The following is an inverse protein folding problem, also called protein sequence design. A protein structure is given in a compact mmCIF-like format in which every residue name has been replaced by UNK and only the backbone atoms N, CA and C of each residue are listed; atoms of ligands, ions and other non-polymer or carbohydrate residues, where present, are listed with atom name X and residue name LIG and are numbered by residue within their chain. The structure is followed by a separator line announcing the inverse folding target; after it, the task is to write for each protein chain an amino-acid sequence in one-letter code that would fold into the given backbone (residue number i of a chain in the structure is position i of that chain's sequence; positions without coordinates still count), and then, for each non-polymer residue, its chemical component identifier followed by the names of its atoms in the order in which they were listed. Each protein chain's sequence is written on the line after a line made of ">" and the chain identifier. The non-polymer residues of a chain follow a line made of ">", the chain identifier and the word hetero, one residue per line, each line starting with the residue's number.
data_IF_706224913540
#
_entry.id   IF_706224913540
#
_cell.length_a   1.000
_cell.length_b   1.000
_cell.length_c   1.000
_cell.angle_alpha   90.00
_cell.angle_beta   90.00
_cell.angle_gamma   90.00
#
_symmetry.space_group_name_H-M   'P 1'
#
loop_
_entity.id
_entity.type
_entity.pdbx_description
1 polymer ?
#
# COMPACT_ATOMS: atom_id res chain seq x y z
N UNK A 1 -60.11 60.82 23.37
CA UNK A 1 -58.85 61.56 24.16
C UNK A 1 -57.44 61.04 23.15
N UNK A 2 -56.79 61.85 21.80
CA UNK A 2 -56.10 61.44 21.30
C UNK A 2 -55.45 60.33 20.43
N UNK A 3 -55.48 60.33 19.35
CA UNK A 3 -54.57 61.19 17.84
C UNK A 3 -53.46 60.20 18.30
N UNK A 4 -52.67 59.71 16.55
CA UNK A 4 -52.62 60.41 15.37
C UNK A 4 -52.87 59.42 14.35
N UNK A 5 -53.20 59.93 13.30
CA UNK A 5 -53.30 58.63 12.19
C UNK A 5 -52.45 60.09 11.39
N UNK A 6 -50.82 58.83 10.72
CA UNK A 6 -50.40 59.58 9.83
C UNK A 6 -50.57 58.67 8.80
N UNK A 7 -51.25 59.09 7.62
CA UNK A 7 -51.38 58.81 5.91
C UNK A 7 -49.83 59.05 5.68
N UNK A 8 -49.00 58.76 4.34
CA UNK A 8 -48.26 58.65 3.71
C UNK A 8 -48.32 58.15 2.48
N UNK A 9 -49.29 59.07 1.72
CA UNK A 9 -48.73 58.92 0.16
C UNK A 9 -47.30 58.90 -0.41
N UNK A 10 -46.85 58.09 -1.23
CA UNK A 10 -45.84 58.67 -1.97
C UNK A 10 -45.58 57.43 -3.22
N UNK A 11 -45.87 58.46 -4.69
CA UNK A 11 -45.92 58.36 -5.62
C UNK A 11 -45.06 56.97 -6.06
N UNK A 12 -44.84 56.20 -7.49
CA UNK A 12 -44.23 55.51 -8.12
C UNK A 12 -43.09 56.39 -9.19
N UNK A 13 -42.10 56.00 -8.31
CA UNK A 13 -40.94 56.79 -8.87
C UNK A 13 -40.83 55.89 -10.67
N UNK A 14 -40.56 57.12 -11.50
CA UNK A 14 -40.95 56.77 -12.82
C UNK A 14 -39.63 55.58 -13.09
N UNK A 15 -39.63 55.18 -14.64
CA UNK A 15 -38.75 54.41 -15.12
C UNK A 15 -37.29 54.73 -15.01
N UNK A 16 -36.21 53.37 -14.75
CA UNK A 16 -35.15 53.42 -14.61
C UNK A 16 -34.73 52.37 -15.57
N UNK A 17 -34.21 52.79 -17.03
CA UNK A 17 -33.76 51.48 -18.16
C UNK A 17 -32.53 51.06 -17.31
N UNK A 18 -31.98 49.79 -17.47
CA UNK A 18 -30.87 49.27 -16.79
C UNK A 18 -29.27 49.82 -17.68
N UNK A 19 -28.59 50.20 -17.22
CA UNK A 19 -27.13 50.75 -17.55
C UNK A 19 -26.61 49.58 -19.16
N UNK A 20 -26.04 50.30 -20.16
CA UNK A 20 -25.66 49.33 -20.99
C UNK A 20 -25.00 48.15 -20.66
N UNK A 21 -24.62 47.23 -20.87
CA UNK A 21 -24.40 46.14 -20.53
C UNK A 21 -22.80 46.54 -21.45
N UNK A 22 -21.71 46.17 -20.29
CA UNK A 22 -20.16 46.60 -21.01
C UNK A 22 -19.40 45.95 -21.94
N UNK A 23 -18.50 46.15 -22.93
CA UNK A 23 -18.64 45.60 -24.13
C UNK A 23 -17.91 44.35 -23.84
N UNK A 24 -18.20 42.99 -24.24
CA UNK A 24 -17.25 41.96 -24.13
C UNK A 24 -15.79 42.04 -24.22
N UNK A 25 -15.03 41.66 -23.82
CA UNK A 25 -13.47 41.59 -23.74
C UNK A 25 -13.25 41.10 -25.51
N UNK A 26 -12.35 41.53 -26.18
CA UNK A 26 -11.91 40.96 -27.32
C UNK A 26 -11.32 39.74 -27.10
N UNK A 27 -12.05 38.24 -28.40
CA UNK A 27 -11.41 37.35 -28.17
C UNK A 27 -10.22 37.31 -28.52
N UNK A 28 -9.46 36.90 -27.52
CA UNK A 28 -7.96 36.91 -28.09
C UNK A 28 -7.69 35.31 -28.72
N UNK A 29 -6.23 35.77 -29.92
CA UNK A 29 -6.36 34.49 -30.78
C UNK A 29 -5.66 33.40 -29.93
N UNK A 30 -6.20 31.94 -30.65
CA UNK A 30 -5.78 30.98 -30.10
C UNK A 30 -5.76 30.31 -28.68
N UNK A 31 -7.20 30.16 -28.23
CA UNK A 31 -7.98 28.81 -27.77
C UNK A 31 -7.21 27.38 -27.74
N UNK A 32 -6.02 27.21 -27.34
CA UNK A 32 -5.74 26.41 -27.20
C UNK A 32 -7.05 25.10 -26.62
N UNK A 33 -7.28 24.26 -27.61
CA UNK A 33 -8.51 23.46 -26.96
C UNK A 33 -8.48 22.38 -25.99
N UNK A 34 -9.23 22.81 -24.57
CA UNK A 34 -9.35 22.57 -23.35
C UNK A 34 -8.51 20.86 -23.71
N UNK A 35 -7.68 20.79 -23.28
CA UNK A 35 -6.91 19.26 -23.11
C UNK A 35 -8.44 18.41 -22.78
N UNK A 36 -8.43 17.30 -23.05
CA UNK A 36 -9.91 16.54 -23.23
C UNK A 36 -9.10 15.92 -21.70
N UNK A 37 -10.43 15.80 -20.99
CA UNK A 37 -10.31 15.44 -19.90
C UNK A 37 -9.32 14.10 -19.68
N UNK A 38 -9.26 12.96 -20.82
CA UNK A 38 -8.40 12.24 -20.86
C UNK A 38 -7.26 12.44 -20.82
N UNK A 39 -6.71 13.49 -21.35
CA UNK A 39 -5.28 14.03 -21.78
C UNK A 39 -4.71 14.46 -20.46
N UNK A 40 -5.47 14.89 -19.50
CA UNK A 40 -5.52 15.73 -17.78
C UNK A 40 -4.85 14.43 -17.34
N UNK A 41 -6.03 13.30 -17.95
CA UNK A 41 -5.67 12.05 -16.71
C UNK A 41 -4.61 10.80 -17.37
N UNK A 42 -4.52 11.46 -18.49
CA UNK A 42 -2.92 10.57 -19.02
C UNK A 42 -1.84 11.52 -18.33
N UNK A 43 -1.64 12.74 -18.70
CA UNK A 43 -0.79 13.86 -17.93
C UNK A 43 -0.51 13.10 -16.49
N UNK A 44 -1.19 13.32 -15.78
CA UNK A 44 -1.89 12.84 -14.48
C UNK A 44 -1.17 11.43 -14.27
N UNK A 45 -1.32 10.48 -15.27
CA UNK A 45 -1.12 8.54 -14.71
C UNK A 45 0.41 8.78 -14.86
N UNK A 46 1.05 9.44 -16.15
CA UNK A 46 2.45 9.52 -16.63
C UNK A 46 3.51 10.21 -15.43
N UNK A 47 2.38 11.48 -14.59
CA UNK A 47 3.39 11.86 -13.64
C UNK A 47 3.24 11.28 -12.50
N UNK A 48 2.15 9.98 -12.14
CA UNK A 48 1.95 9.47 -11.15
C UNK A 48 2.81 8.14 -11.27
N UNK A 49 2.95 7.57 -12.46
CA UNK A 49 3.65 6.40 -12.93
C UNK A 49 5.09 6.39 -13.23
N UNK A 50 5.66 8.09 -13.28
CA UNK A 50 6.97 7.57 -13.67
C UNK A 50 7.62 8.25 -11.90
N UNK A 51 6.90 8.12 -10.97
CA UNK A 51 7.48 8.32 -9.77
C UNK A 51 7.51 6.96 -8.91
N UNK A 52 6.31 5.87 -9.25
CA UNK A 52 6.46 5.06 -9.17
C UNK A 52 7.18 3.57 -10.05
N UNK A 53 7.07 4.15 -10.90
CA UNK A 53 8.08 3.24 -11.64
C UNK A 53 9.38 2.33 -11.87
N UNK A 54 10.21 3.76 -11.24
CA UNK A 54 11.61 3.41 -10.40
C UNK A 54 11.46 2.00 -9.40
N UNK A 55 10.31 2.51 -8.48
CA UNK A 55 10.12 1.16 -7.61
C UNK A 55 10.02 -0.41 -8.27
N UNK A 56 8.92 0.19 -8.95
CA UNK A 56 8.45 -1.03 -9.98
C UNK A 56 9.82 -1.63 -10.72
N UNK A 57 10.53 -0.89 -11.25
CA UNK A 57 11.51 -1.67 -12.18
C UNK A 57 12.60 -2.39 -10.87
N UNK A 58 12.70 -1.44 -10.28
CA UNK A 58 13.74 -1.94 -8.90
C UNK A 58 13.70 -3.49 -8.43
N UNK A 59 12.28 -3.86 -8.03
CA UNK A 59 11.78 -4.41 -7.65
C UNK A 59 11.30 -5.94 -8.46
N UNK A 60 11.61 -5.42 -9.77
CA UNK A 60 11.08 -6.83 -10.68
C UNK A 60 12.39 -7.46 -11.13
N UNK A 61 13.68 -6.15 -11.31
CA UNK A 61 14.88 -6.56 -11.35
C UNK A 61 15.31 -7.77 -9.80
N UNK A 62 15.57 -7.40 -9.15
CA UNK A 62 15.72 -7.93 -8.14
C UNK A 62 14.48 -9.11 -7.87
N UNK A 63 13.76 -9.30 -8.39
CA UNK A 63 13.02 -10.28 -8.49
C UNK A 63 13.25 -11.54 -9.05
N UNK A 64 13.65 -10.52 -10.39
CA UNK A 64 14.49 -11.74 -11.35
C UNK A 64 15.67 -12.38 -11.39
N UNK A 65 16.37 -11.76 -10.76
CA UNK A 65 18.31 -12.01 -9.83
C UNK A 65 17.97 -12.96 -9.12
N UNK A 66 16.92 -12.55 -7.74
CA UNK A 66 16.96 -13.36 -6.88
C UNK A 66 16.29 -15.03 -6.38
N UNK A 67 14.96 -14.53 -7.97
CA UNK A 67 13.84 -16.20 -7.83
C UNK A 67 15.58 -16.76 -8.68
N UNK A 68 16.47 -16.33 -9.76
CA UNK A 68 17.16 -17.41 -10.13
C UNK A 68 18.12 -17.83 -9.27
N UNK A 69 18.74 -17.25 -8.12
CA UNK A 69 19.34 -17.32 -6.97
C UNK A 69 18.95 -18.55 -6.12
N UNK A 70 17.64 -18.72 -5.91
CA UNK A 70 17.15 -19.09 -4.86
C UNK A 70 16.02 -20.17 -5.16
N UNK A 71 15.91 -21.29 -4.39
CA UNK A 71 15.04 -21.92 -5.05
C UNK A 71 13.36 -21.59 -4.24
N UNK A 72 12.57 -22.50 -4.92
CA UNK A 72 10.93 -22.31 -4.25
C UNK A 72 11.01 -22.54 -2.64
N UNK A 73 11.48 -23.78 -2.04
CA UNK A 73 11.25 -23.93 -0.50
C UNK A 73 12.26 -22.94 0.18
N UNK A 74 13.03 -22.31 -0.27
CA UNK A 74 14.01 -20.87 0.52
C UNK A 74 13.21 -19.78 0.52
N UNK A 75 12.14 -19.44 -0.46
CA UNK A 75 11.35 -18.31 -0.53
C UNK A 75 10.08 -18.79 0.28
N UNK A 76 10.11 -20.19 0.33
CA UNK A 76 8.90 -20.76 1.08
C UNK A 76 9.05 -20.47 2.79
N UNK A 77 10.04 -20.83 2.93
CA UNK A 77 10.43 -20.73 4.66
C UNK A 77 10.40 -19.16 4.87
N UNK A 78 11.10 -18.25 4.09
CA UNK A 78 10.88 -17.13 4.23
C UNK A 78 9.63 -16.52 4.39
N UNK A 79 8.84 -16.77 3.63
CA UNK A 79 7.33 -16.88 3.12
C UNK A 79 6.69 -17.05 4.38
N UNK A 80 6.76 -18.00 4.68
CA UNK A 80 5.90 -19.00 6.55
C UNK A 80 6.60 -17.76 7.33
N UNK A 81 7.67 -17.85 7.80
CA UNK A 81 7.89 -16.41 8.39
C UNK A 81 7.62 -15.16 8.62
N UNK A 82 7.17 -14.51 7.28
CA UNK A 82 7.14 -12.82 7.25
C UNK A 82 5.46 -13.31 7.64
N UNK A 83 4.62 -14.18 6.96
CA UNK A 83 2.92 -14.22 6.81
C UNK A 83 2.64 -14.21 8.41
N UNK A 84 3.69 -14.94 9.58
CA UNK A 84 3.63 -14.66 10.93
C UNK A 84 3.70 -13.41 10.85
N UNK A 85 4.90 -12.59 10.75
CA UNK A 85 5.82 -11.40 11.19
C UNK A 85 5.09 -10.27 11.11
N UNK A 86 4.31 -10.44 9.53
CA UNK A 86 3.98 -9.68 8.89
C UNK A 86 1.80 -9.54 9.82
N UNK A 87 1.22 -10.86 10.52
CA UNK A 87 0.30 -10.56 11.12
C UNK A 87 0.51 -9.78 12.63
N UNK A 88 1.60 -10.20 13.03
CA UNK A 88 1.99 -9.47 14.54
C UNK A 88 2.32 -8.07 14.30
N UNK A 89 2.84 -8.12 13.25
CA UNK A 89 3.10 -6.26 13.00
C UNK A 89 1.88 -5.44 13.32
N UNK A 90 0.33 -6.43 12.36
CA UNK A 90 -0.73 -5.13 12.07
C UNK A 90 -1.05 -5.23 13.70
N UNK A 91 -0.39 -5.99 14.48
CA UNK A 91 -0.70 -5.26 16.53
C UNK A 91 -0.30 -4.29 16.57
N UNK A 92 1.47 -4.54 16.18
CA UNK A 92 2.14 -3.13 17.03
C UNK A 92 2.08 -2.08 16.69
N UNK A 93 1.13 -1.85 15.35
CA UNK A 93 0.69 -0.56 14.37
C UNK A 93 -1.27 -0.33 15.61
N UNK A 94 -1.25 -0.71 16.03
CA UNK A 94 -2.40 -0.67 16.72
C UNK A 94 -3.11 0.66 17.21
N UNK A 95 -3.84 1.25 16.16
CA UNK A 95 -4.56 2.75 16.43
C UNK A 95 -3.54 3.92 16.71
N UNK A 96 -2.56 3.95 16.90
CA UNK A 96 -1.75 5.19 17.15
C UNK A 96 -1.11 5.79 16.28
N UNK A 97 -1.15 4.85 15.22
CA UNK A 97 -0.68 5.69 13.67
C UNK A 97 -1.31 6.05 13.04
N UNK A 98 -2.26 5.76 12.50
CA UNK A 98 -3.75 6.53 12.20
C UNK A 98 -4.05 7.50 13.07
N UNK A 99 -4.16 7.06 14.47
CA UNK A 99 -4.97 8.74 15.23
C UNK A 99 -3.63 10.11 15.37
N UNK A 100 -2.23 9.57 15.19
CA UNK A 100 -1.57 10.76 15.18
C UNK A 100 -1.12 11.26 13.79
N UNK A 101 -2.04 10.68 12.60
CA UNK A 101 -2.27 11.50 11.45
C UNK A 101 -3.53 12.19 11.47
N UNK A 102 -4.53 11.95 11.89
CA UNK A 102 -5.56 12.27 11.72
C UNK A 102 -6.05 13.24 12.76
N UNK A 103 -5.55 13.24 14.16
CA UNK A 103 -5.58 14.25 14.93
C UNK A 103 -5.60 16.10 14.30
N UNK A 104 -6.16 16.78 15.02
CA UNK A 104 -6.11 18.10 15.01
C UNK A 104 -5.16 18.79 15.10
N UNK A 105 -4.63 18.39 16.36
CA UNK A 105 -3.41 19.21 17.52
C UNK A 105 -2.79 18.31 18.11
N UNK A 106 -1.88 17.91 17.86
CA UNK A 106 -0.45 17.44 18.52
C UNK A 106 0.40 18.31 19.17
N UNK A 107 0.21 18.14 20.89
CA UNK A 107 1.16 18.12 21.57
C UNK A 107 2.19 16.97 21.67
N UNK A 108 3.89 17.46 22.49
CA UNK A 108 4.64 16.82 22.46
C UNK A 108 4.17 15.39 23.50
N UNK A 109 3.19 15.60 24.07
CA UNK A 109 2.50 14.21 24.98
C UNK A 109 1.93 13.66 24.63
N UNK A 110 1.35 13.75 23.45
CA UNK A 110 0.99 12.66 22.12
C UNK A 110 1.98 11.70 21.96
N UNK A 111 3.17 12.77 20.96
CA UNK A 111 4.50 12.27 20.56
C UNK A 111 5.08 10.73 21.13
N UNK A 112 5.45 11.58 22.52
CA UNK A 112 5.94 11.14 23.35
C UNK A 112 5.84 9.76 23.59
N UNK A 113 4.01 9.50 23.91
CA UNK A 113 3.33 8.94 24.68
C UNK A 113 3.42 7.45 23.07
N UNK A 114 3.04 8.54 21.81
CA UNK A 114 2.90 6.92 20.79
C UNK A 114 4.51 6.15 20.55
N UNK A 115 5.71 6.94 21.00
CA UNK A 115 6.94 6.85 20.58
C UNK A 115 6.74 5.59 22.01
N UNK A 116 6.65 5.97 23.29
CA UNK A 116 6.72 4.78 24.16
C UNK A 116 5.91 3.28 24.05
N UNK A 117 4.69 3.62 23.14
CA UNK A 117 3.77 2.58 22.89
C UNK A 117 4.40 1.42 21.32
N UNK A 118 4.90 2.45 20.73
CA UNK A 118 5.41 1.60 19.36
C UNK A 118 6.72 1.24 20.03
N UNK A 119 7.63 1.44 20.92
CA UNK A 119 8.91 1.01 21.27
C UNK A 119 8.87 -0.57 21.97
N UNK A 120 7.50 -0.39 23.13
CA UNK A 120 7.41 -0.91 23.83
C UNK A 120 6.67 -2.07 23.39
N UNK A 121 5.46 -2.01 22.45
CA UNK A 121 5.11 -3.03 21.44
C UNK A 121 5.83 -3.88 20.58
N UNK A 122 6.86 -2.65 20.37
CA UNK A 122 7.99 -3.37 18.95
C UNK A 122 8.84 -4.61 19.92
N UNK A 123 9.19 -4.05 20.95
CA UNK A 123 9.88 -4.88 21.82
C UNK A 123 9.36 -6.09 22.61
N UNK A 124 7.85 -6.19 22.91
CA UNK A 124 6.96 -7.23 23.21
C UNK A 124 6.68 -7.76 22.09
N UNK A 125 6.41 -7.32 20.88
CA UNK A 125 6.20 -8.77 19.87
C UNK A 125 7.65 -9.28 19.43
N UNK A 126 8.53 -9.04 19.67
CA UNK A 126 9.52 -9.37 19.01
C UNK A 126 9.72 -10.54 20.01
N UNK A 127 9.85 -10.18 21.14
CA UNK A 127 9.64 -11.04 22.54
C UNK A 127 8.76 -12.45 22.61
N UNK A 128 7.53 -12.26 22.08
CA UNK A 128 6.57 -12.87 22.12
C UNK A 128 6.93 -13.74 20.95
N UNK A 129 7.24 -13.45 19.59
CA UNK A 129 7.64 -14.10 18.28
C UNK A 129 8.79 -14.99 18.71
N UNK A 130 9.93 -14.41 19.50
CA UNK A 130 10.88 -15.38 19.87
C UNK A 130 11.12 -16.75 20.19
N UNK A 131 9.75 -16.21 21.52
CA UNK A 131 9.21 -17.42 22.19
C UNK A 131 8.58 -18.30 21.60
N UNK A 132 7.27 -17.95 21.03
CA UNK A 132 6.51 -18.95 20.39
C UNK A 132 6.74 -19.45 19.05
N UNK A 133 8.44 -19.05 18.55
CA UNK A 133 8.72 -20.00 17.60
C UNK A 133 9.25 -20.91 17.20
N UNK A 134 9.31 -21.65 18.11
CA UNK A 134 8.76 -23.57 18.05
C UNK A 134 7.24 -23.83 17.65
N UNK A 135 6.46 -23.34 18.71
CA UNK A 135 5.02 -23.52 18.38
C UNK A 135 4.60 -23.59 16.64
N UNK A 136 5.11 -22.06 16.24
CA UNK A 136 4.98 -21.66 15.19
C UNK A 136 5.28 -22.76 14.12
N UNK A 137 6.64 -22.67 14.03
CA UNK A 137 7.48 -24.05 13.06
C UNK A 137 6.99 -25.20 13.47
N UNK A 138 5.87 -25.97 14.51
CA UNK A 138 5.48 -26.85 14.70
C UNK A 138 4.04 -26.79 13.76
N UNK A 139 3.24 -25.67 13.51
CA UNK A 139 2.00 -25.60 12.75
C UNK A 139 2.48 -25.50 11.48
N UNK A 140 3.79 -24.68 10.95
CA UNK A 140 3.90 -25.21 9.54
C UNK A 140 5.08 -26.18 9.13
N UNK A 141 5.25 -27.12 10.10
CA UNK A 141 6.00 -28.61 10.37
C UNK A 141 7.02 -28.20 9.17
N UNK A 142 7.71 -26.72 9.21
CA UNK A 142 8.53 -26.47 7.97
C UNK A 142 10.17 -26.70 8.90
N UNK A 143 11.30 -27.36 8.50
CA UNK A 143 12.30 -27.52 9.62
C UNK A 143 13.58 -26.16 8.90
N UNK A 144 13.84 -25.32 9.98
CA UNK A 144 14.66 -24.38 9.54
C UNK A 144 13.96 -22.91 10.12
N UNK A 145 12.64 -22.90 10.18
CA UNK A 145 11.47 -22.04 10.56
C UNK A 145 11.86 -21.14 11.78
N UNK A 146 12.40 -21.89 12.80
CA UNK A 146 12.89 -21.48 14.04
C UNK A 146 13.89 -20.24 14.07
N UNK A 147 15.00 -20.54 13.92
CA UNK A 147 16.19 -19.30 13.45
C UNK A 147 15.72 -18.43 12.54
N UNK A 148 14.52 -18.66 11.72
CA UNK A 148 14.25 -17.43 10.63
C UNK A 148 13.55 -16.86 11.52
N UNK A 149 12.17 -17.33 11.95
CA UNK A 149 12.06 -16.41 12.95
C UNK A 149 12.25 -15.73 14.10
N UNK A 150 13.50 -15.95 14.95
CA UNK A 150 14.17 -15.59 15.72
C UNK A 150 15.59 -14.13 15.12
N UNK A 151 15.34 -14.29 13.86
CA UNK A 151 16.32 -13.30 13.56
C UNK A 151 15.04 -11.94 12.86
N UNK A 152 14.21 -12.78 11.92
CA UNK A 152 13.20 -11.72 11.38
C UNK A 152 12.27 -10.55 12.54
N UNK A 153 12.53 -11.47 14.50
CA UNK A 153 11.90 -10.56 15.14
C UNK A 153 12.38 -9.18 15.34
N UNK A 154 13.76 -9.04 14.65
CA UNK A 154 14.61 -8.02 15.13
C UNK A 154 13.86 -7.14 14.05
N UNK A 155 13.13 -7.34 13.46
CA UNK A 155 12.21 -5.63 12.59
C UNK A 155 11.47 -4.79 13.51
N UNK A 156 10.90 -5.75 14.68
CA UNK A 156 9.72 -5.19 15.52
C UNK A 156 9.96 -3.92 15.94
N UNK A 157 11.45 -4.19 17.29
CA UNK A 157 12.28 -3.00 17.44
C UNK A 157 12.20 -1.82 16.90
N UNK A 158 12.87 -2.07 15.29
CA UNK A 158 13.43 -1.54 14.18
C UNK A 158 11.93 -0.41 13.65
N UNK A 159 10.71 -1.46 13.38
CA UNK A 159 9.89 -0.69 13.02
C UNK A 159 8.82 -0.05 14.43
N UNK A 160 9.14 -0.07 15.84
CA UNK A 160 8.52 0.33 16.43
C UNK A 160 9.40 1.83 17.07
N UNK A 161 10.49 1.90 16.85
CA UNK A 161 11.42 2.99 16.87
C UNK A 161 10.56 4.31 15.62
N UNK A 162 10.20 3.55 14.76
CA UNK A 162 10.77 4.45 13.25
C UNK A 162 8.95 4.81 12.84
N UNK A 163 8.18 4.26 13.50
CA UNK A 163 6.67 4.64 13.62
C UNK A 163 6.21 5.56 13.47
N UNK A 164 6.87 6.74 14.51
CA UNK A 164 6.52 7.84 14.87
C UNK A 164 7.09 8.65 13.61
N UNK A 165 8.33 8.92 12.98
CA UNK A 165 8.59 9.61 12.19
C UNK A 165 7.71 8.91 10.80
N UNK A 166 7.59 7.88 10.39
CA UNK A 166 6.74 7.88 9.55
C UNK A 166 5.29 8.33 10.09
N UNK A 167 4.51 7.96 10.71
CA UNK A 167 3.35 8.74 10.99
C UNK A 167 2.89 10.40 10.64
N UNK A 168 4.46 11.01 11.20
CA UNK A 168 4.54 12.21 11.18
C UNK A 168 4.81 12.94 9.70
N UNK A 169 5.88 12.06 8.80
CA UNK A 169 5.70 12.27 7.33
C UNK A 169 4.33 12.29 6.62
N UNK A 170 3.72 11.28 6.98
CA UNK A 170 2.44 11.08 6.04
C UNK A 170 1.41 12.00 6.75
N UNK A 171 1.79 12.61 7.85
CA UNK A 171 0.47 13.72 8.55
C UNK A 171 1.06 15.08 7.40
N UNK A 172 2.53 15.55 7.40
CA UNK A 172 3.00 16.42 6.79
C UNK A 172 2.82 16.41 5.25
N UNK A 173 2.46 15.43 4.76
CA UNK A 173 2.13 14.78 3.10
C UNK A 173 3.68 14.84 2.59
N UNK A 174 4.43 14.49 3.46
CA UNK A 174 5.87 14.28 2.84
C UNK A 174 6.03 12.86 1.95
N UNK A 175 4.75 12.49 1.03
CA UNK A 175 4.86 11.19 0.51
C UNK A 175 6.49 11.11 -0.30
N UNK A 176 6.86 12.05 -1.44
CA UNK A 176 7.93 12.15 -1.89
C UNK A 176 9.30 11.61 -0.69
N UNK A 177 9.56 11.69 0.40
CA UNK A 177 10.35 11.64 1.04
C UNK A 177 10.37 10.10 1.43
N UNK A 178 9.08 9.97 1.74
CA UNK A 178 9.04 8.47 2.43
C UNK A 178 9.26 7.45 0.87
N UNK A 179 8.83 7.92 -0.29
CA UNK A 179 8.68 7.02 -1.39
C UNK A 179 10.48 6.97 -1.94
N UNK A 180 11.68 7.96 -1.47
CA UNK A 180 13.01 7.76 -1.56
C UNK A 180 13.48 7.23 -0.79
N UNK A 181 13.37 6.94 0.24
CA UNK A 181 13.34 5.99 1.73
C UNK A 181 12.95 4.64 1.35
N UNK A 182 11.92 4.30 0.57
CA UNK A 182 11.64 3.04 0.43
C UNK A 182 12.30 2.27 -0.79
N UNK A 183 12.75 3.38 -1.84
CA UNK A 183 13.51 2.87 -2.75
C UNK A 183 14.97 2.42 -2.35
N UNK A 184 15.52 3.45 -1.64
CA UNK A 184 16.80 3.23 -1.22
C UNK A 184 17.03 2.17 -0.57
N UNK A 185 16.06 2.17 0.77
CA UNK A 185 16.40 0.60 1.73
C UNK A 185 15.99 -0.40 0.81
N UNK A 186 15.06 -0.41 -0.04
CA UNK A 186 14.60 -1.98 -0.69
C UNK A 186 16.12 -1.98 -1.78
N UNK A 187 16.43 -0.83 -2.38
CA UNK A 187 17.71 -1.04 -3.38
C UNK A 187 18.68 -2.00 -2.08
N UNK A 188 18.90 -1.27 -1.24
CA UNK A 188 20.25 -1.77 -0.58
C UNK A 188 20.29 -2.84 0.55
N UNK A 189 18.86 -3.47 1.17
CA UNK A 189 18.41 -4.51 1.43
C UNK A 189 18.40 -5.63 0.76
N UNK A 190 17.20 -5.56 -0.42
CA UNK A 190 17.55 -6.79 -1.32
C UNK A 190 18.23 -6.72 -2.74
N UNK A 191 18.07 -5.72 -3.15
CA UNK A 191 19.75 -5.46 -4.44
C UNK A 191 20.62 -5.68 -3.94
N UNK A 192 21.00 -4.84 -2.57
CA UNK A 192 23.04 -5.10 -2.75
C UNK A 192 23.09 -6.24 -1.37
N UNK A 193 22.59 -6.19 -0.44
CA UNK A 193 22.36 -7.33 0.87
C UNK A 193 22.03 -9.14 -0.04
N UNK A 194 20.70 -8.64 -0.56
CA UNK A 194 20.07 -9.82 -0.39
C UNK A 194 20.82 -10.47 -1.82
N UNK A 195 21.19 -9.90 -3.20
CA UNK A 195 21.33 -10.11 -3.94
C UNK A 195 23.32 -10.89 -3.84
N UNK A 196 23.86 -10.13 -2.99
CA UNK A 196 25.40 -10.19 -2.30
C UNK A 196 25.36 -11.60 -1.73
N UNK A 197 24.46 -11.62 -0.67
CA UNK A 197 24.27 -12.76 0.19
C UNK A 197 23.96 -14.06 -0.71
N UNK A 198 23.16 -13.80 -1.68
CA UNK A 198 22.61 -15.13 -2.27
C UNK A 198 23.60 -15.54 -3.60
N UNK A 199 24.63 -15.28 -3.96
CA UNK A 199 25.30 -14.82 -5.01
C UNK A 199 26.53 -15.47 -3.79
N UNK A 200 27.07 -15.35 -2.56
CA UNK A 200 28.00 -16.01 -1.73
C UNK A 200 27.20 -17.35 -1.01
N UNK A 201 25.79 -17.76 -1.94
CA UNK A 201 25.99 -19.16 -0.94
C UNK A 201 25.31 -19.14 0.00
N UNK A 202 24.99 -18.19 0.93
CA UNK A 202 23.67 -17.80 2.03
C UNK A 202 22.19 -18.65 2.25
N UNK A 203 22.04 -18.91 0.84
CA UNK A 203 20.81 -19.77 0.35
C UNK A 203 19.80 -18.31 1.40
N UNK A 204 18.73 -19.54 1.88
CA UNK A 204 17.89 -18.61 2.52
C UNK A 204 17.95 -17.02 3.20
N UNK A 205 19.22 -17.82 3.98
CA UNK A 205 19.44 -16.15 5.02
C UNK A 205 19.91 -14.90 3.86
N UNK A 206 20.10 -15.13 2.97
CA UNK A 206 19.92 -13.83 2.15
C UNK A 206 19.17 -13.00 2.07
N UNK A 207 17.58 -13.86 2.17
CA UNK A 207 16.35 -13.01 2.17
C UNK A 207 16.04 -12.19 3.28
N UNK A 208 16.55 -13.32 4.22
CA UNK A 208 16.14 -12.57 6.22
C UNK A 208 17.14 -11.48 6.14
N UNK A 209 18.99 -11.45 5.76
CA UNK A 209 19.26 -10.94 5.61
C UNK A 209 18.60 -9.45 5.03
N UNK A 210 18.03 -9.29 3.54
CA UNK A 210 17.92 -8.37 3.08
C UNK A 210 16.71 -7.61 3.48
N UNK A 211 15.54 -8.56 4.21
CA UNK A 211 14.64 -7.76 5.05
C UNK A 211 15.39 -6.82 6.52
N UNK A 212 16.12 -7.40 7.25
CA UNK A 212 16.65 -6.66 8.37
C UNK A 212 17.38 -5.62 8.10
N UNK A 213 18.16 -5.95 6.46
CA UNK A 213 18.89 -4.68 5.87
C UNK A 213 17.77 -3.74 5.42
N UNK A 214 17.08 -3.84 4.51
CA UNK A 214 15.74 -2.76 4.27
C UNK A 214 15.54 -2.02 5.48
N UNK A 215 14.52 -2.72 6.40
CA UNK A 215 14.42 -2.23 7.99
C UNK A 215 15.76 -1.15 8.35
N UNK A 216 16.09 -1.66 8.75
CA UNK A 216 17.64 -0.75 8.97
C UNK A 216 18.34 0.55 8.37
N UNK A 217 18.20 0.08 6.92
CA UNK A 217 18.62 1.74 6.16
C UNK A 217 16.71 1.95 6.24
N UNK A 218 15.92 1.83 6.11
CA UNK A 218 14.64 2.78 6.39
C UNK A 218 15.01 3.88 7.86
N UNK A 219 15.36 2.89 8.60
CA UNK A 219 15.04 3.37 9.90
C UNK A 219 16.17 4.31 10.31
N UNK A 220 17.23 4.34 9.55
CA UNK A 220 17.97 5.37 9.81
C UNK A 220 17.85 6.59 9.14
N UNK A 221 17.39 5.90 7.90
CA UNK A 221 17.05 7.38 7.20
C UNK A 221 15.60 8.66 7.64
N UNK A 222 14.87 7.73 8.29
CA UNK A 222 13.64 8.42 8.79
C UNK A 222 14.18 8.79 10.33
N UNK A 223 15.30 8.52 10.92
CA UNK A 223 15.75 9.04 11.76
C UNK A 223 16.44 10.57 11.68
N UNK A 224 17.31 10.83 10.60
CA UNK A 224 17.87 11.59 10.35
C UNK A 224 17.00 12.43 9.60
N UNK A 225 16.30 12.51 8.78
CA UNK A 225 15.07 13.27 8.01
C UNK A 225 14.09 13.67 8.96
N UNK A 226 13.75 12.72 10.03
CA UNK A 226 12.41 13.58 11.28
C UNK A 226 12.41 13.28 12.42
N UNK A 227 13.79 14.44 12.90
CA UNK A 227 13.25 14.49 14.68
C UNK A 227 12.06 14.16 15.52
N UNK A 228 12.42 13.79 16.60
CA UNK A 228 11.00 13.46 17.33
C UNK A 228 11.72 13.22 18.48
N UNK A 229 10.50 13.00 19.64
CA UNK A 229 11.08 13.00 20.48
C UNK A 229 10.87 11.79 21.38
N UNK A 230 11.95 11.39 21.46
CA UNK A 230 12.58 9.61 21.64
C UNK A 230 12.66 9.55 23.60
N UNK A 231 11.71 10.27 24.33
CA UNK A 231 11.76 10.17 25.60
C UNK A 231 10.37 9.27 26.03
N UNK A 232 10.79 8.04 26.63
CA UNK A 232 9.89 7.26 27.02
C UNK A 232 8.84 8.20 28.36
N UNK A 233 7.50 8.04 28.00
CA UNK A 233 6.81 9.11 28.76
C UNK A 233 5.81 8.80 28.31
N UNK A 234 4.54 8.06 29.81
CA UNK A 234 3.00 7.65 29.48
C UNK A 234 1.84 8.11 30.03
N UNK A 235 1.61 9.11 29.26
CA UNK A 235 0.16 9.82 29.80
C UNK A 235 -1.46 9.20 29.17
N UNK A 236 -1.91 8.94 30.41
CA UNK A 236 -3.09 8.07 30.32
C UNK A 236 -4.08 8.91 29.42
N UNK A 237 -4.17 10.30 29.37
CA UNK A 237 -4.96 10.93 28.33
C UNK A 237 -4.81 11.03 26.86
N UNK A 238 -3.68 11.39 26.36
CA UNK A 238 -3.06 10.98 25.24
C UNK A 238 -3.55 9.40 24.54
N UNK A 239 -3.07 8.85 25.78
CA UNK A 239 -2.76 6.79 25.06
C UNK A 239 -4.56 6.87 25.05
N UNK A 240 -5.23 7.12 25.69
CA UNK A 240 -6.68 6.39 25.74
C UNK A 240 -7.29 7.17 24.80
N UNK A 241 -6.69 8.56 24.04
CA UNK A 241 -7.38 9.30 22.78
C UNK A 241 -6.41 8.85 21.64
N UNK A 242 -5.39 8.19 21.53
CA UNK A 242 -5.09 6.96 20.43
C UNK A 242 -5.48 6.29 20.00
N UNK A 243 -6.02 5.07 21.61
CA UNK A 243 -6.30 3.88 21.41
C UNK A 243 -7.65 3.80 20.67
N UNK A 244 -8.90 4.84 21.06
CA UNK A 244 -10.17 4.76 21.26
C UNK A 244 -10.37 5.09 19.54
N UNK A 245 -9.60 5.87 18.65
CA UNK A 245 -9.52 6.10 17.47
C UNK A 245 -8.71 4.81 16.56
N UNK A 246 -8.80 4.03 17.33
CA UNK A 246 -8.07 3.12 16.10
C UNK A 246 -8.13 1.31 16.38
N UNK A 247 -8.98 1.02 17.51
CA UNK A 247 -9.24 -0.31 17.42
C UNK A 247 -10.14 -0.51 16.06
N UNK A 248 -10.81 -0.29 15.74
CA UNK A 248 -11.84 -0.20 14.43
C UNK A 248 -11.01 -0.08 12.76
N UNK A 249 -9.96 0.25 12.49
CA UNK A 249 -9.18 0.34 11.78
C UNK A 249 -8.20 -0.53 11.55
N UNK A 250 -7.86 -1.60 12.88
CA UNK A 250 -6.84 -2.42 13.24
C UNK A 250 -7.63 -3.73 12.93
N UNK A 251 -9.26 -4.05 13.20
CA UNK A 251 -9.73 -4.94 13.12
C UNK A 251 -10.12 -4.97 11.50
N UNK A 252 -10.30 -4.29 11.18
CA UNK A 252 -10.33 -4.13 9.20
C UNK A 252 -9.42 -4.36 9.02
N UNK A 253 -8.02 -4.35 9.00
CA UNK A 253 -6.78 -4.87 8.72
C UNK A 253 -6.60 -6.04 8.74
N UNK A 254 -6.68 -6.86 10.38
CA UNK A 254 -6.78 -8.31 10.26
C UNK A 254 -7.47 -9.30 10.04
N UNK A 255 -8.73 -8.25 9.31
CA UNK A 255 -9.82 -9.57 8.39
C UNK A 255 -9.12 -9.22 7.02
N UNK A 256 -8.76 -8.20 6.58
CA UNK A 256 -7.75 -8.34 5.35
C UNK A 256 -7.09 -8.58 5.03
N UNK A 257 -6.19 -9.13 5.74
CA UNK A 257 -5.26 -9.57 6.06
C UNK A 257 -5.28 -11.28 6.22
N UNK A 258 -5.97 -11.45 7.37
CA UNK A 258 -6.47 -13.38 6.93
C UNK A 258 -7.30 -13.30 5.77
N UNK A 259 -8.14 -12.55 4.93
CA UNK A 259 -8.58 -12.85 3.67
C UNK A 259 -7.40 -12.96 2.77
N UNK A 260 -6.66 -12.10 2.73
CA UNK A 260 -5.63 -12.11 1.84
C UNK A 260 -4.48 -13.21 1.47
N UNK A 261 -4.69 -13.53 3.20
CA UNK A 261 -3.05 -14.22 3.46
C UNK A 261 -3.94 -15.73 4.01
N UNK A 262 -4.96 -16.21 4.47
CA UNK A 262 -5.25 -17.53 4.24
C UNK A 262 -5.12 -18.66 4.01
N UNK A 263 -5.09 -18.15 2.27
CA UNK A 263 -4.60 -19.23 1.29
C UNK A 263 -3.23 -19.92 1.52
N UNK A 264 -2.65 -19.13 1.44
CA UNK A 264 -0.38 -18.64 1.95
C UNK A 264 -0.81 -19.46 2.97
N UNK A 265 -0.96 -19.45 3.75
CA UNK A 265 -1.08 -19.80 5.22
C UNK A 265 -1.34 -21.54 5.64
N UNK A 266 -2.54 -22.18 4.81
CA UNK A 266 -3.03 -22.86 4.32
C UNK A 266 -2.18 -23.54 3.60
N UNK A 267 -1.62 -23.36 2.86
CA UNK A 267 -0.59 -23.66 1.35
C UNK A 267 0.76 -24.10 2.05
N UNK A 268 1.12 -23.20 3.02
CA UNK A 268 2.48 -23.14 3.69
C UNK A 268 2.23 -24.90 4.66
N UNK A 269 1.02 -24.39 5.18
CA UNK A 269 0.86 -26.00 6.62
C UNK A 269 0.89 -26.96 5.87
N UNK A 270 -0.31 -27.44 5.15
CA UNK A 270 -0.57 -28.57 4.09
C UNK A 270 0.22 -28.87 2.68
N UNK A 271 1.16 -28.31 2.51
CA UNK A 271 1.79 -28.81 1.22
C UNK A 271 3.24 -28.33 1.39
N UNK A 272 4.03 -27.75 2.54
CA UNK A 272 5.02 -27.36 3.09
C UNK A 272 6.05 -25.72 2.05
N UNK A 273 6.90 -25.70 2.82
CA UNK A 273 7.55 -24.60 2.45
C UNK A 273 7.76 -24.31 0.37
N UNK A 274 8.72 -25.70 -0.32
CA UNK A 274 8.66 -25.77 -1.41
C UNK A 274 6.80 -25.10 -2.32
N UNK A 275 6.02 -25.67 -1.81
CA UNK A 275 4.44 -25.51 -2.06
C UNK A 275 4.35 -23.92 -1.98
N UNK A 276 4.60 -23.58 -0.66
CA UNK A 276 4.39 -21.84 -0.45
C UNK A 276 5.19 -21.11 -1.48
N UNK A 277 6.60 -21.02 -1.55
CA UNK A 277 7.53 -20.63 -2.43
C UNK A 277 6.51 -20.66 -4.19
N UNK A 278 6.31 -21.63 -3.88
CA UNK A 278 5.80 -21.64 -5.62
C UNK A 278 4.25 -20.74 -5.59
N UNK A 279 3.84 -20.93 -4.74
CA UNK A 279 1.79 -19.97 -4.84
C UNK A 279 2.72 -18.70 -4.50
N UNK A 280 3.19 -18.11 -3.57
CA UNK A 280 3.54 -17.17 -3.29
C UNK A 280 4.13 -16.13 -4.44
N UNK A 281 5.51 -17.16 -5.45
CA UNK A 281 5.74 -16.16 -6.68
C UNK A 281 4.49 -15.77 -7.55
N UNK A 282 3.37 -17.25 -7.60
CA UNK A 282 2.25 -17.07 -8.84
C UNK A 282 1.48 -16.10 -8.16
N UNK A 283 1.05 -15.57 -7.26
CA UNK A 283 0.32 -14.80 -6.30
C UNK A 283 0.86 -13.14 -6.73
N UNK A 284 2.56 -13.26 -6.52
CA UNK A 284 3.15 -12.12 -6.78
C UNK A 284 3.48 -11.74 -8.19
N UNK A 285 3.20 -13.04 -9.33
CA UNK A 285 3.22 -12.13 -10.58
C UNK A 285 2.04 -11.36 -11.19
N UNK A 286 1.11 -12.16 -10.39
CA UNK A 286 -0.97 -11.91 -10.90
C UNK A 286 -1.22 -10.42 -10.24
N UNK A 287 -0.12 -10.11 -9.06
CA UNK A 287 -0.63 -8.96 -8.35
C UNK A 287 0.15 -7.59 -9.40
N UNK A 288 1.36 -7.93 -10.06
CA UNK A 288 1.78 -6.75 -10.45
C UNK A 288 0.57 -6.36 -11.21
N UNK A 289 0.29 -6.59 -12.23
CA UNK A 289 -0.32 -6.57 -13.55
C UNK A 289 -1.75 -5.47 -13.13
N UNK A 290 -2.46 -6.21 -11.45
CA UNK A 290 -3.58 -6.09 -10.58
C UNK A 290 -3.71 -4.73 -10.23
N UNK A 291 -2.01 -4.50 -9.98
CA UNK A 291 -1.94 -3.39 -9.14
C UNK A 291 -1.89 -1.67 -9.96
N UNK A 292 -1.39 -2.49 -11.37
CA UNK A 292 -1.31 -1.33 -12.56
C UNK A 292 -2.82 -0.64 -12.95
N UNK A 293 -3.77 -1.94 -12.94
CA UNK A 293 -4.78 -1.70 -13.38
C UNK A 293 -5.88 -0.87 -12.04
N UNK A 294 -5.52 -1.19 -10.78
CA UNK A 294 -6.52 -0.92 -10.08
C UNK A 294 -6.18 0.85 -9.68
N UNK A 295 -5.09 1.58 -9.92
CA UNK A 295 -4.69 2.34 -10.05
C UNK A 295 -5.59 3.19 -11.45
N UNK A 296 -5.83 2.68 -12.49
CA UNK A 296 -6.41 3.18 -13.11
C UNK A 296 -8.01 3.19 -13.06
N UNK A 297 -8.40 2.30 -12.54
CA UNK A 297 -10.32 2.56 -11.82
C UNK A 297 -10.29 3.68 -10.52
N UNK A 298 -9.12 3.42 -9.96
CA UNK A 298 -9.33 4.51 -8.46
C UNK A 298 -8.82 5.41 -8.73
N UNK A 299 -8.03 6.49 -9.94
CA UNK A 299 -7.79 7.60 -10.42
C UNK A 299 -8.44 8.00 -11.96
N UNK A 300 -8.87 7.55 -12.35
CA UNK A 300 -9.75 8.01 -13.72
C UNK A 300 -11.42 7.80 -13.64
N UNK A 301 -11.46 6.04 -13.67
CA UNK A 301 -12.76 6.19 -13.22
C UNK A 301 -14.06 6.91 -12.04
N UNK A 302 -13.16 6.68 -10.88
CA UNK A 302 -13.92 7.29 -10.12
C UNK A 302 -14.18 8.64 -9.29
N UNK A 303 -13.15 9.49 -10.29
CA UNK A 303 -13.63 10.65 -10.44
C UNK A 303 -14.20 10.89 -11.08
N UNK A 304 -14.10 10.85 -12.82
CA UNK A 304 -15.45 10.80 -13.28
C UNK A 304 -16.77 10.38 -12.88
N UNK A 305 -17.02 9.44 -12.21
CA UNK A 305 -18.22 8.99 -11.51
C UNK A 305 -18.41 9.29 -10.46
N UNK A 306 -17.67 10.23 -9.51
CA UNK A 306 -18.12 11.04 -8.74
C UNK A 306 -18.59 12.49 -9.25
N UNK A 307 -17.57 13.12 -10.31
CA UNK A 307 -18.64 14.13 -11.06
C UNK A 307 -20.25 14.19 -11.31
N UNK A 308 -19.86 12.92 -11.55
CA UNK A 308 -21.56 12.77 -12.25
C UNK A 308 -22.51 11.65 -10.96
N UNK A 309 -22.60 12.49 -10.31
CA UNK A 309 -23.39 11.14 -8.85
C UNK A 309 -24.47 12.05 -8.64
N UNK A 310 -24.69 13.05 -9.57
CA UNK A 310 -26.42 14.18 -9.50
C UNK A 310 -27.01 13.26 -10.37
N UNK A 311 -26.10 13.11 -11.45
CA UNK A 311 -27.47 12.54 -12.75
C UNK A 311 -27.19 10.65 -13.05
N UNK A 312 -27.75 10.39 -12.23
CA UNK A 312 -28.06 8.93 -11.94
C UNK A 312 -27.63 8.17 -13.58
N UNK A 313 -28.63 9.09 -15.00
CA UNK A 313 -28.41 8.08 -16.41
C UNK A 313 -26.90 8.32 -16.53
N UNK A 314 -26.33 9.58 -16.01
CA UNK A 314 -25.16 9.27 -16.41
C UNK A 314 -24.03 9.05 -16.19
N UNK A 315 -24.27 8.59 -14.83
CA UNK A 315 -23.72 7.80 -13.74
C UNK A 315 -23.71 6.35 -14.07
N UNK A 316 -24.51 5.73 -14.86
CA UNK A 316 -24.99 4.12 -15.27
C UNK A 316 -24.32 4.18 -16.43
N UNK A 317 -24.61 5.02 -17.53
CA UNK A 317 -23.85 4.98 -18.48
C UNK A 317 -22.15 5.31 -18.37
N UNK A 318 -21.91 6.07 -17.47
CA UNK A 318 -20.18 6.09 -17.38
C UNK A 318 -19.68 4.44 -16.20
N UNK A 319 -20.36 3.80 -15.49
CA UNK A 319 -20.09 3.09 -14.92
C UNK A 319 -20.44 1.50 -16.14
N UNK A 320 -20.99 1.47 -16.73
CA UNK A 320 -21.00 0.63 -17.95
C UNK A 320 -19.96 0.76 -18.67
N UNK A 321 -19.73 2.08 -18.94
CA UNK A 321 -18.30 2.63 -20.29
C UNK A 321 -17.18 1.92 -19.59
N UNK A 322 -17.19 2.10 -18.16
CA UNK A 322 -15.65 2.12 -17.52
C UNK A 322 -15.83 0.72 -16.77
N UNK A 323 -16.86 -0.20 -16.85
CA UNK A 323 -16.64 -1.57 -16.82
C UNK A 323 -16.66 -2.40 -17.88
N UNK A 324 -16.95 -1.81 -19.04
CA UNK A 324 -16.85 -2.34 -20.54
C UNK A 324 -15.13 -2.00 -20.91
N UNK A 325 -14.86 -0.57 -20.48
CA UNK A 325 -13.07 -0.82 -20.54
C UNK A 325 -12.41 -1.36 -19.82
N UNK A 326 -12.66 -1.58 -18.58
CA UNK A 326 -12.02 -2.75 -17.96
C UNK A 326 -11.78 -3.83 -18.31
N UNK A 327 -13.19 -4.22 -19.06
CA UNK A 327 -13.18 -6.04 -19.43
C UNK A 327 -12.65 -5.76 -21.02
N UNK A 328 -12.84 -5.11 -21.84
CA UNK A 328 -11.59 -5.12 -23.13
C UNK A 328 -10.26 -5.07 -23.15
N UNK A 329 -9.80 -4.50 -21.71
CA UNK A 329 -8.84 -4.38 -21.56
C UNK A 329 -7.64 -5.35 -20.90
N UNK A 330 -9.02 -5.84 -20.00
CA UNK A 330 -8.48 -6.79 -18.67
C UNK A 330 -8.49 -8.17 -19.17
N UNK A 331 -9.78 -8.57 -20.06
CA UNK A 331 -9.45 -9.90 -20.79
C UNK A 331 -8.76 -10.48 -21.90
N UNK A 332 -8.45 -9.43 -22.62
CA UNK A 332 -6.90 -9.98 -23.42
C UNK A 332 -5.82 -9.89 -22.91
N UNK A 333 -5.66 -9.02 -21.87
CA UNK A 333 -4.46 -9.21 -21.05
C UNK A 333 -4.61 -10.51 -20.31
N UNK A 334 -5.26 -10.75 -20.00
CA UNK A 334 -5.36 -12.09 -19.08
C UNK A 334 -5.10 -13.52 -19.68
N UNK A 335 -6.20 -13.75 -20.71
CA UNK A 335 -6.11 -14.60 -22.06
C UNK A 335 -4.56 -14.67 -22.51
N UNK A 336 -3.88 -13.40 -22.54
CA UNK A 336 -2.32 -13.90 -23.54
C UNK A 336 -1.68 -13.77 -22.29
N UNK A 337 -1.58 -13.43 -20.89
CA UNK A 337 -1.39 -14.27 -19.48
C UNK A 337 -1.09 -15.36 -19.45
N UNK A 338 -2.41 -15.96 -19.42
CA UNK A 338 -2.62 -17.67 -19.53
C UNK A 338 -1.50 -18.29 -20.85
N UNK A 339 -1.35 -18.09 -21.67
CA UNK A 339 -1.07 -18.74 -23.07
C UNK A 339 0.31 -18.42 -22.93
N UNK A 340 0.78 -17.43 -22.24
CA UNK A 340 2.58 -16.69 -22.17
C UNK A 340 2.66 -17.17 -20.83
N UNK A 341 1.89 -17.65 -19.66
CA UNK A 341 2.32 -18.34 -18.18
C UNK A 341 3.49 -19.48 -18.28
N UNK A 342 3.57 -20.28 -19.21
CA UNK A 342 4.70 -20.79 -19.03
C UNK A 342 6.30 -20.22 -19.39
N UNK A 343 6.19 -19.28 -20.56
CA UNK A 343 6.87 -18.41 -21.31
C UNK A 343 7.28 -17.54 -20.31
N UNK A 344 6.75 -16.59 -19.32
CA UNK A 344 6.68 -15.55 -18.77
C UNK A 344 7.17 -16.19 -17.24
N UNK A 345 7.24 -17.67 -16.92
CA UNK A 345 7.40 -17.97 -15.64
C UNK A 345 9.19 -18.66 -15.74
N UNK A 346 9.50 -19.32 -17.38
CA UNK A 346 10.83 -19.15 -17.54
C UNK A 346 11.83 -17.98 -17.95
N UNK A 347 11.09 -17.55 -18.39
CA UNK A 347 11.84 -15.90 -18.59
C UNK A 347 12.34 -15.48 -17.29
N UNK A 348 11.25 -15.00 -16.55
CA UNK A 348 11.37 -13.79 -15.08
C UNK A 348 11.92 -14.89 -14.10
N UNK A 349 11.09 -15.84 -13.48
CA UNK A 349 11.75 -16.42 -12.68
C UNK A 349 12.90 -17.43 -12.76
N UNK A 350 13.00 -18.51 -14.38
CA UNK A 350 13.66 -19.38 -14.44
C UNK A 350 13.21 -20.72 -14.35
N UNK A 351 14.38 -21.81 -15.00
CA UNK A 351 13.86 -23.04 -14.99
C UNK A 351 13.41 -23.80 -13.79
N UNK A 352 14.11 -23.57 -12.78
CA UNK A 352 13.07 -24.08 -11.41
C UNK A 352 12.25 -23.79 -10.71
N UNK A 353 11.57 -22.72 -11.72
CA UNK A 353 10.20 -22.56 -11.05
C UNK A 353 8.46 -22.67 -12.04
N UNK A 354 8.86 -24.02 -12.87
CA UNK A 354 7.87 -24.40 -13.29
C UNK A 354 6.84 -24.76 -13.17
N UNK A 355 6.66 -25.42 -11.41
CA UNK A 355 5.88 -25.61 -10.77
C UNK A 355 5.14 -24.21 -10.18
N UNK A 356 5.01 -23.29 -10.69
CA UNK A 356 4.81 -22.13 -10.74
C UNK A 356 3.88 -21.69 -11.56
N UNK A 357 4.03 -22.35 -12.88
CA UNK A 357 2.83 -22.25 -14.05
C UNK A 357 1.60 -22.42 -13.45
N UNK A 358 1.12 -23.96 -13.54
CA UNK A 358 -0.19 -24.63 -12.96
C UNK A 358 -1.00 -22.96 -11.91
N UNK A 359 -0.46 -23.36 -10.66
CA UNK A 359 -0.92 -22.32 -9.83
C UNK A 359 -0.79 -20.92 -10.27
N UNK A 360 0.18 -20.55 -11.09
CA UNK A 360 -0.16 -18.76 -12.18
C UNK A 360 -1.56 -18.77 -13.31
N UNK A 361 -1.54 -19.76 -13.67
CA UNK A 361 -2.53 -19.93 -14.68
C UNK A 361 -3.82 -19.97 -14.02
N UNK A 362 -4.12 -20.88 -12.61
CA UNK A 362 -5.26 -20.69 -11.83
C UNK A 362 -5.67 -19.69 -11.39
N UNK A 363 -5.13 -18.75 -11.03
CA UNK A 363 -5.48 -17.69 -10.81
C UNK A 363 -5.05 -16.40 -11.42
N UNK A 364 -4.84 -16.84 -12.82
CA UNK A 364 -5.45 -15.53 -13.97
C UNK A 364 -6.64 -15.80 -14.66
N UNK A 365 -7.15 -16.87 -14.09
CA UNK A 365 -8.49 -16.88 -14.62
C UNK A 365 -9.50 -16.82 -13.57
N UNK A 366 -8.93 -16.67 -12.08
CA UNK A 366 -9.66 -15.88 -10.91
C UNK A 366 -9.77 -14.71 -11.65
N UNK A 367 -9.07 -13.74 -11.73
CA UNK A 367 -8.58 -12.72 -12.28
C UNK A 367 -9.76 -11.93 -13.72
N UNK A 368 -9.94 -12.88 -14.49
CA UNK A 368 -11.55 -12.98 -14.91
C UNK A 368 -12.62 -12.43 -14.21
N UNK A 369 -13.12 -12.96 -13.15
CA UNK A 369 -13.95 -13.45 -12.95
C UNK A 369 -14.14 -11.87 -11.96
N UNK A 370 -13.17 -11.40 -10.96
CA UNK A 370 -12.62 -10.23 -10.30
C UNK A 370 -12.99 -9.04 -10.70
N UNK A 371 -13.19 -9.16 -11.95
CA UNK A 371 -13.30 -8.11 -13.51
C UNK A 371 -14.93 -7.39 -12.79
N UNK A 372 -15.92 -8.05 -12.53
CA UNK A 372 -17.45 -7.98 -11.75
C UNK A 372 -17.65 -7.46 -11.31
N UNK A 373 -16.52 -7.73 -9.62
CA UNK A 373 -17.05 -6.83 -8.33
C UNK A 373 -17.06 -5.53 -8.21
#
# INVERSE_FOLDING_TARGET
>A
MNSDSVETDIEPAAGQTPPPAAPEPPAGPGGDKPKSLIDRALGGMVWMYSGNAVFVILRGIVLVVLARLLTPEEYGLVGAALLFVNFIQLFSQLGVGPALIQRPELDERHLRTAFTVFTLSGLLFAGFVAVTAPLIAQFFQMDGLIPILRVAVLAFPIQGFTAVPVALMRRELRFRKLAIINVVAYGAGYGVVGIGMAYLGFGVWSLVGAVIARVSVAGIMLLFQQPYPKQLSFDREPFRDLMHFGGGFTIARLLDYVGSQGDNAMVGRELGAAALGTYGRAFQLITIPSDLFGVVLDEVLFPSMAKLQNDLERLRLAYRSGIALYAIVLLPFSVLTLVLAPEIVRVILGPQWNSVVLPFQILVLGMLFRAGN
#
